data_IF_307736280891
#
_entry.id   IF_307736280891
#
_cell.length_a   1.000
_cell.length_b   1.000
_cell.length_c   1.000
_cell.angle_alpha   90.00
_cell.angle_beta   90.00
_cell.angle_gamma   90.00
#
_symmetry.space_group_name_H-M   'P 1'
#
loop_
_entity.id
_entity.type
_entity.pdbx_description
1 polymer ?
#
# COMPACT_ATOMS: atom_id res chain seq x y z
N UNK A 1 5.17 8.59 14.29
CA UNK A 1 4.16 9.30 14.58
C UNK A 1 4.60 10.95 14.06
N UNK A 2 3.78 11.91 13.37
CA UNK A 2 4.51 13.36 13.34
C UNK A 2 3.54 13.66 14.92
N UNK A 3 4.61 14.35 15.45
CA UNK A 3 4.11 15.36 16.25
C UNK A 3 2.90 16.27 16.06
N UNK A 4 1.63 16.48 16.89
CA UNK A 4 0.37 17.19 16.50
C UNK A 4 0.48 18.12 18.14
N UNK A 5 0.08 19.80 17.81
CA UNK A 5 -0.25 20.24 18.49
C UNK A 5 -1.25 20.34 19.29
N UNK A 6 -2.19 21.26 19.98
CA UNK A 6 -3.14 21.27 20.70
C UNK A 6 -4.73 21.27 19.98
N UNK A 7 -4.69 21.74 18.76
CA UNK A 7 -5.64 21.89 17.73
C UNK A 7 -5.62 20.34 17.00
N UNK A 8 -4.45 19.39 16.98
CA UNK A 8 -4.45 18.06 16.48
C UNK A 8 -3.63 18.28 15.19
N UNK A 9 -3.12 19.35 15.03
CA UNK A 9 -2.27 19.82 13.40
C UNK A 9 -0.60 19.47 13.32
N UNK A 10 -0.24 18.35 12.45
CA UNK A 10 1.01 18.00 12.12
C UNK A 10 2.00 19.10 12.57
N UNK A 11 3.14 18.75 13.31
CA UNK A 11 3.99 20.24 13.56
C UNK A 11 5.33 19.75 12.70
N UNK A 12 5.17 18.74 12.16
CA UNK A 12 6.22 18.30 10.79
C UNK A 12 7.86 17.23 11.78
N UNK A 13 7.70 17.94 13.05
CA UNK A 13 8.49 16.60 13.97
C UNK A 13 8.46 15.05 13.67
N UNK A 14 9.09 14.12 13.88
CA UNK A 14 8.91 12.42 13.76
C UNK A 14 9.14 12.62 15.55
N UNK A 15 8.28 12.25 15.97
CA UNK A 15 8.40 11.01 17.19
C UNK A 15 8.33 9.43 17.40
N UNK A 16 8.78 9.29 18.18
CA UNK A 16 8.54 7.55 18.49
C UNK A 16 7.10 7.41 18.19
N UNK A 17 6.48 5.97 17.70
CA UNK A 17 4.88 5.52 18.01
C UNK A 17 4.76 5.60 19.76
N UNK A 18 3.54 6.04 20.38
CA UNK A 18 3.15 5.41 21.91
C UNK A 18 2.64 4.29 21.42
N UNK A 19 2.53 3.13 22.54
CA UNK A 19 1.67 2.16 22.69
C UNK A 19 0.46 2.78 22.08
N UNK A 20 -0.25 1.65 20.81
CA UNK A 20 -1.49 2.03 20.39
C UNK A 20 -2.73 2.19 21.67
N UNK A 21 -3.78 2.33 20.95
CA UNK A 21 -3.98 2.82 19.15
C UNK A 21 -3.50 3.92 19.28
N UNK A 22 -2.95 3.86 17.76
CA UNK A 22 -2.58 5.63 17.47
C UNK A 22 -3.83 6.14 16.36
N UNK A 23 -4.77 6.92 17.16
CA UNK A 23 -5.86 7.20 16.37
C UNK A 23 -5.19 8.10 15.25
N UNK A 24 -5.46 7.52 13.97
CA UNK A 24 -5.94 8.36 12.93
C UNK A 24 -4.35 8.01 11.98
N UNK A 25 -4.10 6.84 11.01
CA UNK A 25 -5.33 6.10 10.17
C UNK A 25 -5.24 6.44 8.79
N UNK A 26 -4.27 7.05 7.80
CA UNK A 26 -4.51 7.00 6.35
C UNK A 26 -5.30 5.38 6.05
N UNK A 27 -5.09 4.25 6.57
CA UNK A 27 -6.12 3.31 6.55
C UNK A 27 -7.43 3.67 6.40
N UNK A 28 -7.88 3.96 7.93
CA UNK A 28 -8.98 4.36 8.25
C UNK A 28 -9.71 5.80 7.43
N UNK A 29 -9.42 6.57 7.16
CA UNK A 29 -9.39 7.87 6.26
C UNK A 29 -9.40 7.23 5.10
N UNK A 30 -8.97 6.76 3.99
CA UNK A 30 -9.12 5.89 3.15
C UNK A 30 -10.31 5.00 2.96
N UNK A 31 -10.40 4.21 3.90
CA UNK A 31 -11.55 3.31 4.00
C UNK A 31 -12.92 3.90 3.94
N UNK A 32 -12.98 4.92 4.78
CA UNK A 32 -14.07 6.19 5.37
C UNK A 32 -14.34 6.84 3.52
N UNK A 33 -13.47 7.02 3.02
CA UNK A 33 -13.14 8.07 1.93
C UNK A 33 -13.91 7.03 0.76
N UNK A 34 -13.56 5.35 0.73
CA UNK A 34 -13.85 4.49 -0.31
C UNK A 34 -15.31 4.14 -0.25
N UNK A 35 -16.01 4.45 1.01
CA UNK A 35 -17.28 4.15 1.88
C UNK A 35 -18.39 4.99 1.33
N UNK A 36 -17.69 6.11 1.53
CA UNK A 36 -18.34 8.08 1.31
C UNK A 36 -18.83 7.08 -0.50
N UNK A 37 -17.78 6.94 -1.00
CA UNK A 37 -18.14 6.90 -2.42
C UNK A 37 -18.94 5.48 -3.33
N UNK A 38 -19.38 5.25 -1.56
CA UNK A 38 -20.51 3.62 -1.81
C UNK A 38 -19.65 2.48 -2.85
N UNK A 39 -18.42 2.32 -2.77
CA UNK A 39 -17.77 1.77 -3.03
C UNK A 39 -17.89 -0.24 -2.21
N UNK A 40 -17.90 -1.03 -2.71
CA UNK A 40 -18.25 -2.46 -1.93
C UNK A 40 -17.13 -2.23 -1.00
N UNK A 41 -18.20 -3.20 0.33
CA UNK A 41 -17.29 -3.18 1.59
C UNK A 41 -15.64 -4.04 1.34
N UNK A 42 -15.69 -5.50 0.47
CA UNK A 42 -14.52 -5.59 0.28
C UNK A 42 -13.50 -4.73 -0.07
N UNK A 43 -13.41 -3.56 -0.84
CA UNK A 43 -12.62 -2.46 -1.03
C UNK A 43 -12.00 -1.88 0.15
N UNK A 44 -13.30 -1.03 0.76
CA UNK A 44 -13.53 -0.43 1.74
C UNK A 44 -11.88 -1.40 2.87
N UNK A 45 -12.90 -2.63 3.26
CA UNK A 45 -12.07 -3.74 4.44
C UNK A 45 -10.79 -3.94 3.92
N UNK A 46 -10.41 -3.90 2.96
CA UNK A 46 -9.08 -3.80 2.16
C UNK A 46 -7.97 -2.89 2.62
N UNK A 47 -9.11 -1.64 2.35
CA UNK A 47 -8.03 -0.37 2.71
C UNK A 47 -7.78 -0.52 4.07
N UNK A 48 -8.82 -0.50 4.80
CA UNK A 48 -8.77 -0.19 6.41
C UNK A 48 -7.53 -1.44 6.67
N UNK A 49 -7.64 -2.61 6.58
CA UNK A 49 -6.92 -3.24 6.93
C UNK A 49 -5.22 -3.30 6.17
N UNK A 50 -5.37 -2.79 5.18
CA UNK A 50 -3.86 -2.88 4.11
C UNK A 50 -2.56 -3.28 5.17
N UNK A 51 -2.57 -2.55 6.52
CA UNK A 51 -1.17 -2.70 7.09
C UNK A 51 -1.21 -4.08 8.37
N UNK A 52 -2.74 -4.64 8.26
CA UNK A 52 -2.58 -5.92 8.91
C UNK A 52 -3.63 -6.82 8.78
N UNK A 53 -3.65 -7.26 7.60
CA UNK A 53 -4.85 -8.08 6.63
C UNK A 53 -5.51 -8.97 8.01
N UNK A 54 -4.78 -9.57 8.92
CA UNK A 54 -5.20 -10.50 9.69
C UNK A 54 -6.06 -10.42 10.07
N UNK A 55 -6.48 -8.83 10.63
CA UNK A 55 -7.72 -7.96 11.25
C UNK A 55 -8.89 -7.82 10.18
N UNK A 56 -8.83 -7.91 9.07
CA UNK A 56 -10.28 -8.03 8.33
C UNK A 56 -10.75 -9.06 8.04
N UNK A 57 -10.75 -9.78 9.04
CA UNK A 57 -11.65 -10.76 8.94
C UNK A 57 -11.78 -11.87 7.47
N UNK A 58 -13.75 -11.94 6.92
CA UNK A 58 -13.70 -12.59 5.99
C UNK A 58 -13.17 -11.75 4.22
N UNK A 59 -12.35 -10.54 4.56
CA UNK A 59 -11.38 -9.87 3.79
C UNK A 59 -10.35 -9.91 3.66
N UNK A 60 -9.71 -10.59 4.28
CA UNK A 60 -8.09 -11.11 4.39
C UNK A 60 -7.41 -10.98 3.23
N UNK A 61 -8.11 -11.79 2.24
CA UNK A 61 -7.71 -12.29 1.19
C UNK A 61 -6.96 -10.43 0.63
N UNK A 62 -8.26 -9.64 0.16
CA UNK A 62 -8.35 -8.76 -0.04
C UNK A 62 -7.52 -7.33 0.08
N UNK A 63 -7.66 -7.71 1.89
CA UNK A 63 -6.34 -7.05 2.38
C UNK A 63 -4.60 -7.03 2.26
N UNK A 64 -4.52 -8.68 2.05
CA UNK A 64 -3.55 -8.98 1.95
C UNK A 64 -2.74 -9.04 0.42
N UNK A 65 -3.54 -8.81 -0.70
CA UNK A 65 -3.48 -8.70 -1.94
C UNK A 65 -2.76 -6.73 -1.92
N UNK A 66 -3.60 -5.67 -0.86
CA UNK A 66 -3.20 -4.68 -1.29
C UNK A 66 -1.99 -4.36 -0.37
N UNK A 67 -1.82 -5.41 0.57
CA UNK A 67 -0.70 -5.14 1.86
C UNK A 67 0.78 -5.54 1.38
N UNK A 68 0.61 -6.78 -0.04
CA UNK A 68 1.45 -6.83 -0.59
C UNK A 68 2.35 -6.30 -2.08
N UNK A 69 1.05 -5.44 -2.41
CA UNK A 69 1.13 -4.69 -3.60
C UNK A 69 2.06 -3.48 -2.81
N UNK A 70 1.61 -2.90 -1.90
CA UNK A 70 2.25 -2.25 -1.02
C UNK A 70 4.10 -2.11 -0.72
N UNK A 71 3.81 -3.19 -0.04
CA UNK A 71 5.42 -3.37 -0.20
C UNK A 71 6.09 -4.02 -0.89
N UNK A 72 5.54 -4.25 -2.46
CA UNK A 72 5.99 -4.14 -4.03
C UNK A 72 6.59 -3.15 -4.41
N UNK A 73 5.22 -2.24 -4.60
CA UNK A 73 5.63 -0.71 -4.82
C UNK A 73 6.68 -0.01 -4.39
N UNK A 74 6.44 -0.16 -3.03
CA UNK A 74 8.13 0.58 -1.99
C UNK A 74 8.75 0.13 -2.58
N UNK A 75 9.27 -1.16 -2.65
CA UNK A 75 10.58 -2.07 -2.84
C UNK A 75 11.14 -1.18 -4.56
N UNK A 76 10.02 -1.45 -5.35
CA UNK A 76 10.46 -0.64 -6.50
C UNK A 76 10.63 0.51 -6.78
N UNK A 77 10.69 1.73 -6.13
CA UNK A 77 10.61 3.26 -5.61
C UNK A 77 12.23 3.08 -5.32
N UNK A 78 12.98 1.60 -4.69
CA UNK A 78 14.32 2.20 -3.94
C UNK A 78 15.16 1.82 -4.93
N UNK A 79 16.15 2.97 -4.87
CA UNK A 79 17.48 3.08 -5.69
C UNK A 79 18.35 2.05 -6.39
N UNK A 80 18.63 1.54 -6.88
CA UNK A 80 19.21 0.21 -7.39
C UNK A 80 20.21 -0.52 -6.27
N UNK A 81 21.22 0.37 -5.92
CA UNK A 81 22.25 -0.08 -4.77
C UNK A 81 21.69 -0.68 -3.72
N UNK A 82 20.33 -0.33 -3.07
CA UNK A 82 19.00 -0.71 -2.24
C UNK A 82 17.99 -1.98 -2.65
N UNK A 83 18.13 -2.19 -3.61
CA UNK A 83 16.98 -3.52 -4.26
C UNK A 83 17.93 -4.54 -4.59
N UNK A 84 18.89 -4.78 -4.09
CA UNK A 84 19.68 -5.95 -3.97
C UNK A 84 18.81 -7.29 -3.14
N UNK A 85 18.24 -6.63 -2.12
CA UNK A 85 17.52 -7.39 -0.93
C UNK A 85 15.46 -7.57 -1.53
N UNK A 86 15.34 -8.93 -1.61
CA UNK A 86 13.37 -8.72 -1.65
C UNK A 86 13.10 -8.06 -0.19
N UNK A 87 11.39 -7.59 -0.68
CA UNK A 87 10.70 -7.19 0.43
C UNK A 87 10.67 -8.04 1.22
N UNK A 88 10.60 -7.76 2.41
CA UNK A 88 10.11 -8.57 3.68
C UNK A 88 8.49 -8.75 3.26
N UNK A 89 8.28 -9.55 2.54
CA UNK A 89 7.21 -10.32 2.61
C UNK A 89 6.22 -10.61 3.99
N UNK A 90 4.86 -10.36 4.17
CA UNK A 90 4.53 -10.99 5.39
C UNK A 90 3.97 -12.48 5.15
N UNK A 91 4.45 -13.43 5.71
CA UNK A 91 3.64 -14.75 5.29
C UNK A 91 2.68 -15.24 5.36
N UNK A 92 1.81 -14.72 6.38
CA UNK A 92 0.67 -15.12 6.42
C UNK A 92 -0.41 -14.55 4.76
N UNK A 93 0.02 -12.79 4.66
CA UNK A 93 -0.91 -12.50 3.28
C UNK A 93 0.15 -13.22 1.89
N UNK A 94 1.31 -13.27 1.60
CA UNK A 94 1.32 -14.53 0.63
C UNK A 94 0.84 -15.85 1.01
N UNK A 95 0.36 -16.49 2.17
CA UNK A 95 -0.20 -17.33 1.55
C UNK A 95 -1.72 -17.43 1.49
N UNK A 96 -2.06 -16.46 2.00
CA UNK A 96 -3.68 -15.86 1.76
C UNK A 96 -3.74 -15.70 0.17
N UNK A 97 -3.18 -15.27 -0.29
CA UNK A 97 -3.20 -14.37 -2.05
C UNK A 97 -2.25 -15.24 -2.59
N UNK A 98 -2.19 -16.57 -2.06
CA UNK A 98 -1.07 -17.87 -3.03
C UNK A 98 -0.04 -17.38 -3.63
N UNK A 99 0.66 -15.73 -3.35
CA UNK A 99 1.75 -15.19 -4.39
C UNK A 99 3.16 -15.63 -4.22
N UNK A 100 3.50 -15.99 -5.15
CA UNK A 100 4.84 -16.54 -4.95
C UNK A 100 5.61 -15.30 -5.29
N UNK A 101 6.97 -14.98 -4.10
CA UNK A 101 8.00 -14.11 -4.27
C UNK A 101 9.06 -14.52 -5.32
N UNK A 102 9.27 -15.10 -5.53
CA UNK A 102 10.42 -15.63 -6.73
C UNK A 102 9.80 -14.96 -7.87
N UNK A 103 8.40 -14.82 -8.53
CA UNK A 103 7.96 -14.21 -9.55
C UNK A 103 8.12 -13.37 -9.83
N UNK A 104 8.01 -12.35 -8.18
CA UNK A 104 8.12 -10.91 -8.26
C UNK A 104 9.38 -9.88 -8.92
N UNK A 105 10.57 -10.52 -9.23
CA UNK A 105 11.40 -9.38 -10.13
C UNK A 105 10.46 -9.64 -11.46
N UNK A 106 9.87 -10.55 -11.96
CA UNK A 106 9.78 -10.76 -13.23
C UNK A 106 8.40 -9.40 -13.67
N UNK A 107 7.60 -10.26 -12.59
CA UNK A 107 6.26 -9.71 -12.85
C UNK A 107 6.73 -7.87 -12.46
N UNK A 108 7.20 -7.34 -11.44
CA UNK A 108 7.22 -5.56 -11.18
C UNK A 108 7.76 -5.10 -13.05
N UNK A 109 8.62 -6.29 -13.43
CA UNK A 109 9.25 -5.14 -15.11
C UNK A 109 8.19 -5.58 -15.67
N UNK A 110 6.96 -6.50 -15.74
CA UNK A 110 6.03 -6.42 -16.68
C UNK A 110 5.03 -5.85 -16.32
N UNK A 111 4.33 -4.93 -14.99
CA UNK A 111 3.97 -4.26 -14.36
C UNK A 111 4.17 -2.67 -14.90
N UNK A 112 5.66 -2.42 -14.70
CA UNK A 112 6.34 -1.27 -14.95
C UNK A 112 6.17 -1.07 -16.67
N UNK A 113 6.58 -1.90 -17.20
CA UNK A 113 5.95 -1.57 -19.03
C UNK A 113 4.39 -1.10 -18.70
N UNK A 114 3.45 -2.15 -18.58
CA UNK A 114 1.84 -1.59 -18.38
C UNK A 114 1.48 -0.34 -17.83
N UNK A 115 2.25 0.33 -16.85
CA UNK A 115 2.04 1.42 -15.99
C UNK A 115 2.38 2.32 -17.35
N UNK A 116 3.54 2.20 -17.95
CA UNK A 116 4.61 3.05 -18.90
C UNK A 116 3.44 3.10 -20.36
N UNK A 117 2.77 2.06 -20.76
CA UNK A 117 1.90 2.34 -21.88
C UNK A 117 0.79 2.91 -21.75
N UNK A 118 0.48 2.71 -20.23
CA UNK A 118 -0.85 3.18 -19.85
C UNK A 118 -0.73 4.86 -19.28
N UNK A 119 0.27 5.26 -18.93
CA UNK A 119 0.18 6.85 -18.79
C UNK A 119 0.55 7.11 -20.61
N UNK A 120 0.94 6.63 -21.30
CA UNK A 120 1.10 7.59 -22.62
C UNK A 120 -0.13 7.80 -23.33
N UNK A 121 -1.17 6.97 -23.05
CA UNK A 121 -2.79 6.62 -23.46
C UNK A 121 -3.47 7.55 -22.56
N UNK A 122 -2.75 7.67 -21.44
CA UNK A 122 -3.88 8.95 -20.45
C UNK A 122 -3.44 10.01 -20.41
N UNK A 123 -2.24 10.36 -20.44
CA UNK A 123 -0.98 11.46 -20.24
C UNK A 123 -0.63 11.67 -21.79
N UNK A 124 -0.88 11.69 -22.56
CA UNK A 124 0.02 11.42 -23.88
C UNK A 124 1.30 13.29 -24.28
N UNK A 125 0.40 14.36 -23.27
CA UNK A 125 1.40 15.41 -24.10
C UNK A 125 2.31 15.46 -22.83
N UNK A 126 2.38 14.75 -21.56
CA UNK A 126 3.49 15.33 -20.41
C UNK A 126 4.67 14.23 -20.71
N UNK A 127 4.75 13.30 -21.61
CA UNK A 127 5.79 12.00 -22.13
C UNK A 127 5.89 12.39 -23.67
N UNK A 128 5.92 13.76 -24.33
CA UNK A 128 6.83 13.81 -25.67
C UNK A 128 7.49 15.19 -25.68
N UNK A 129 8.57 15.23 -23.97
CA UNK A 129 9.37 16.27 -23.75
C UNK A 129 10.74 15.78 -23.22
#
# INVERSE_FOLDING_TARGET
>A
MYLRDADGIPTGERVRPTPGPWDDCFTEVGAELVRFWNMPNQIEQAIRHQLNPNEAGEFKLHASIVHLAGAVADHAELEQAQASQLPAYDPIALSCAKFNADECPALLKEAQEQLQDTLTFIYPLAMAA
#
